data_IF_396808566704
#
_entry.id   IF_396808566704
#
_cell.length_a   1.000
_cell.length_b   1.000
_cell.length_c   1.000
_cell.angle_alpha   90.00
_cell.angle_beta   90.00
_cell.angle_gamma   90.00
#
_symmetry.space_group_name_H-M   'P 1'
#
loop_
_entity.id
_entity.type
_entity.pdbx_description
1 polymer ?
#
# COMPACT_ATOMS: atom_id res chain seq x y z
N UNK A 1 -18.00 10.71 -23.35
CA UNK A 1 -17.46 10.99 -22.66
C UNK A 1 -18.54 12.03 -21.36
N UNK A 2 -18.66 11.73 -20.23
CA UNK A 2 -19.65 12.43 -19.70
C UNK A 2 -19.38 13.47 -19.01
N UNK A 3 -20.09 14.33 -18.77
CA UNK A 3 -20.11 16.07 -17.98
C UNK A 3 -20.64 16.50 -17.01
N UNK A 4 -20.33 16.55 -15.85
CA UNK A 4 -21.41 17.12 -15.05
C UNK A 4 -21.55 18.52 -14.95
N UNK A 5 -22.99 19.27 -15.16
CA UNK A 5 -22.90 20.55 -14.69
C UNK A 5 -23.16 20.65 -13.62
N UNK A 6 -23.19 21.93 -12.46
CA UNK A 6 -23.30 22.42 -11.77
C UNK A 6 -24.94 22.62 -11.22
N UNK A 7 -25.58 21.85 -10.94
CA UNK A 7 -26.87 21.72 -10.69
C UNK A 7 -27.49 20.64 -11.60
N UNK A 8 -27.81 19.58 -10.83
CA UNK A 8 -28.85 18.51 -11.53
C UNK A 8 -29.02 17.66 -13.00
N UNK A 9 -27.72 18.05 -13.54
CA UNK A 9 -28.02 17.46 -15.17
C UNK A 9 -26.87 16.46 -15.53
N UNK A 10 -26.94 15.49 -16.07
CA UNK A 10 -25.79 14.31 -16.75
C UNK A 10 -25.97 14.91 -18.33
N UNK A 11 -24.57 15.63 -18.70
CA UNK A 11 -24.39 15.65 -19.83
C UNK A 11 -23.48 14.06 -20.71
N UNK A 12 -24.32 13.80 -21.92
CA UNK A 12 -24.09 12.67 -22.59
C UNK A 12 -23.65 13.22 -23.67
N UNK A 13 -22.81 12.68 -24.88
CA UNK A 13 -22.21 13.86 -25.88
C UNK A 13 -22.49 12.04 -26.76
N UNK A 14 -23.26 12.85 -27.63
CA UNK A 14 -23.64 11.69 -28.61
C UNK A 14 -23.60 12.15 -29.65
N UNK A 15 -22.71 11.01 -30.67
CA UNK A 15 -22.33 11.47 -32.27
C UNK A 15 -21.70 12.58 -32.32
N UNK A 16 -20.98 12.76 -34.03
CA UNK A 16 -20.05 13.23 -34.32
C UNK A 16 -20.06 14.87 -34.37
N UNK A 17 -20.96 15.19 -34.07
CA UNK A 17 -20.98 16.65 -34.03
C UNK A 17 -21.46 17.39 -32.33
N UNK A 18 -20.49 18.16 -32.06
CA UNK A 18 -19.90 18.43 -30.60
C UNK A 18 -21.91 19.07 -29.65
N UNK A 19 -22.57 18.47 -29.83
CA UNK A 19 -23.71 18.83 -29.05
C UNK A 19 -23.89 17.61 -27.63
N UNK A 20 -23.78 18.66 -26.43
CA UNK A 20 -24.18 18.19 -25.14
C UNK A 20 -25.87 17.95 -25.15
N UNK A 21 -26.07 16.96 -24.92
CA UNK A 21 -27.53 16.45 -24.50
C UNK A 21 -28.01 16.15 -23.06
N UNK A 22 -28.50 17.47 -22.48
CA UNK A 22 -27.91 17.23 -20.82
C UNK A 22 -29.86 16.64 -20.84
N UNK A 23 -30.01 15.31 -19.96
CA UNK A 23 -30.72 14.29 -19.51
C UNK A 23 -30.89 14.72 -17.94
N UNK A 24 -32.53 15.21 -17.99
CA UNK A 24 -32.78 15.58 -16.37
C UNK A 24 -32.48 14.23 -15.61
N UNK A 25 -31.74 13.81 -14.65
CA UNK A 25 -32.17 12.69 -13.80
C UNK A 25 -33.05 12.85 -13.02
N UNK A 26 -33.90 12.07 -12.93
CA UNK A 26 -34.97 11.78 -11.87
C UNK A 26 -34.87 11.68 -10.39
N UNK A 27 -35.12 12.05 -9.21
CA UNK A 27 -34.17 12.03 -8.02
C UNK A 27 -34.73 10.47 -7.18
N UNK A 28 -35.09 9.97 -8.23
CA UNK A 28 -35.06 8.36 -7.64
C UNK A 28 -33.77 7.33 -8.00
N UNK A 29 -33.44 8.06 -9.23
CA UNK A 29 -32.52 7.38 -9.80
C UNK A 29 -31.19 7.46 -9.09
N UNK A 30 -30.39 5.92 -8.80
CA UNK A 30 -29.53 5.35 -8.33
C UNK A 30 -28.57 6.58 -8.69
N UNK A 31 -28.15 7.80 -7.75
CA UNK A 31 -26.68 8.21 -7.92
C UNK A 31 -25.60 7.54 -8.21
N UNK A 32 -25.24 7.76 -9.96
CA UNK A 32 -24.20 7.16 -10.35
C UNK A 32 -22.70 8.11 -9.23
N UNK A 33 -22.11 6.69 -8.31
CA UNK A 33 -21.06 7.20 -7.95
C UNK A 33 -20.07 7.32 -8.42
N UNK A 34 -19.37 8.45 -8.87
CA UNK A 34 -18.45 9.24 -9.91
C UNK A 34 -17.38 9.24 -8.90
N UNK A 35 -17.09 8.19 -7.66
CA UNK A 35 -15.78 7.75 -7.16
C UNK A 35 -14.89 7.19 -8.54
N UNK A 36 -14.60 8.68 -9.02
CA UNK A 36 -13.50 8.17 -10.28
C UNK A 36 -12.70 6.98 -9.62
N UNK A 37 -12.60 5.63 -9.63
CA UNK A 37 -11.79 4.91 -9.62
C UNK A 37 -10.31 5.49 -9.33
N UNK A 38 -9.76 6.08 -8.52
CA UNK A 38 -8.25 6.77 -8.58
C UNK A 38 -7.25 5.51 -8.83
N UNK A 39 -6.55 5.09 -9.57
CA UNK A 39 -6.16 4.31 -10.51
C UNK A 39 -5.12 4.10 -9.36
N UNK A 40 -5.02 2.65 -8.63
CA UNK A 40 -4.13 2.67 -7.95
C UNK A 40 -2.40 2.43 -7.66
N UNK A 41 -1.76 3.66 -7.53
CA UNK A 41 -0.31 3.71 -8.14
C UNK A 41 0.32 2.44 -7.96
N UNK A 42 0.39 1.86 -9.52
CA UNK A 42 1.61 0.44 -9.43
C UNK A 42 2.30 0.60 -8.84
N UNK A 43 3.49 -0.16 -8.40
CA UNK A 43 5.07 0.36 -8.22
C UNK A 43 5.83 -0.31 -9.32
N UNK A 44 6.91 1.19 -9.97
CA UNK A 44 7.69 0.84 -10.81
C UNK A 44 8.51 0.59 -10.72
N UNK A 45 8.85 -1.16 -10.25
CA UNK A 45 9.91 -1.96 -10.33
C UNK A 45 11.54 -1.63 -10.62
N UNK A 46 11.35 -1.17 -12.00
CA UNK A 46 12.35 -0.90 -12.93
C UNK A 46 13.21 0.13 -12.21
N UNK A 47 11.89 1.22 -12.00
CA UNK A 47 12.53 2.56 -11.45
C UNK A 47 13.19 2.61 -10.11
N UNK A 48 12.40 1.89 -9.12
CA UNK A 48 12.58 1.10 -8.10
C UNK A 48 14.76 0.19 -8.11
N UNK A 49 14.58 -0.42 -9.15
CA UNK A 49 15.87 -1.41 -9.11
C UNK A 49 17.21 0.00 -9.62
N UNK A 50 16.73 0.67 -10.74
CA UNK A 50 17.75 1.48 -11.18
C UNK A 50 18.33 2.64 -10.42
N UNK A 51 17.17 3.44 -9.83
CA UNK A 51 17.01 3.70 -8.47
C UNK A 51 18.28 3.73 -7.13
N UNK A 52 18.49 1.96 -6.85
CA UNK A 52 19.08 1.42 -5.48
C UNK A 52 20.47 1.75 -6.33
N UNK A 53 20.23 1.00 -7.53
CA UNK A 53 21.68 0.89 -8.58
C UNK A 53 22.47 1.60 -8.60
N UNK A 54 21.90 3.00 -8.66
CA UNK A 54 22.44 4.29 -9.15
C UNK A 54 23.18 5.19 -7.35
N UNK A 55 22.60 4.57 -6.54
CA UNK A 55 23.01 4.61 -4.89
C UNK A 55 24.78 3.76 -4.65
N UNK A 56 25.26 4.57 -3.62
CA UNK A 56 26.66 4.05 -3.46
C UNK A 56 25.85 2.56 -2.43
N UNK A 57 26.86 1.85 -1.80
CA UNK A 57 26.91 0.66 -0.99
C UNK A 57 26.63 0.91 0.64
N UNK A 58 27.22 2.11 0.65
CA UNK A 58 26.49 3.08 2.56
C UNK A 58 25.09 3.09 2.09
N UNK A 59 24.30 3.14 1.21
CA UNK A 59 22.84 3.41 1.28
C UNK A 59 21.94 2.64 2.18
N UNK A 60 21.08 2.34 2.64
CA UNK A 60 20.32 1.42 3.82
C UNK A 60 18.68 1.36 2.63
N UNK A 61 18.24 0.14 2.82
CA UNK A 61 16.94 0.23 2.47
C UNK A 61 16.26 -0.61 3.39
N UNK A 62 14.82 -0.18 3.63
CA UNK A 62 13.98 -0.52 4.66
C UNK A 62 12.51 -0.76 3.50
N UNK A 63 11.75 -2.34 3.64
CA UNK A 63 10.91 -2.47 3.31
C UNK A 63 9.72 -2.58 4.18
N UNK A 64 8.34 -2.33 3.84
CA UNK A 64 7.33 -2.42 4.97
C UNK A 64 6.31 -2.31 4.14
N UNK A 65 5.26 -2.95 5.06
CA UNK A 65 3.72 -3.08 4.34
C UNK A 65 3.15 -2.36 5.62
N UNK A 66 1.62 -1.98 5.42
CA UNK A 66 0.98 -1.41 6.33
C UNK A 66 -0.25 -1.78 5.86
N UNK A 67 -1.36 -2.32 6.62
CA UNK A 67 -2.92 -2.24 5.79
C UNK A 67 -3.86 -1.40 6.72
N UNK A 68 -4.69 -0.99 6.02
CA UNK A 68 -6.18 0.08 6.55
C UNK A 68 -7.00 -0.63 6.11
N UNK A 69 -7.93 -1.33 7.17
CA UNK A 69 -9.16 -1.60 6.86
C UNK A 69 -10.07 -0.86 6.57
N UNK A 70 -10.91 -1.22 5.42
CA UNK A 70 -12.28 -0.25 4.58
C UNK A 70 -13.52 -0.81 4.51
N UNK A 71 -14.51 0.10 4.44
CA UNK A 71 -15.60 -0.74 4.10
C UNK A 71 -15.88 -0.41 2.57
N UNK A 72 -16.10 -1.25 1.75
CA UNK A 72 -16.48 -0.99 0.05
C UNK A 72 -17.68 -2.14 -0.23
N UNK A 73 -18.80 -1.22 -0.44
CA UNK A 73 -20.37 -2.18 -1.46
C UNK A 73 -20.38 -2.91 -0.03
N UNK A 74 -20.50 -2.47 1.09
CA UNK A 74 -21.18 -3.40 2.94
C UNK A 74 -19.91 -4.49 2.82
N UNK A 75 -19.15 -4.73 2.36
CA UNK A 75 -18.18 -5.69 2.66
C UNK A 75 -16.92 -5.21 3.18
N UNK A 76 -16.09 -6.12 4.02
CA UNK A 76 -14.26 -5.70 4.58
C UNK A 76 -13.37 -5.92 3.57
N UNK A 77 -12.52 -4.81 3.37
CA UNK A 77 -11.43 -5.01 2.39
C UNK A 77 -10.07 -4.11 3.22
N UNK A 78 -9.08 -4.69 3.10
CA UNK A 78 -7.82 -3.26 3.63
C UNK A 78 -7.61 -3.10 2.43
N UNK A 79 -6.87 -1.94 2.40
CA UNK A 79 -5.55 -1.13 1.73
C UNK A 79 -4.22 -1.74 2.05
N UNK A 80 -3.51 -2.00 1.64
CA UNK A 80 -2.12 -2.82 1.90
C UNK A 80 -1.37 -1.81 1.09
N UNK A 81 -0.74 -0.87 2.15
CA UNK A 81 0.50 0.22 1.40
C UNK A 81 2.18 -0.65 1.60
N UNK A 82 2.45 -1.03 0.52
CA UNK A 82 3.72 -1.63 0.38
C UNK A 82 4.91 -0.22 0.09
N UNK A 83 5.95 -0.19 1.12
CA UNK A 83 6.51 0.94 1.20
C UNK A 83 8.10 0.82 0.64
N UNK A 84 8.67 1.15 -0.31
CA UNK A 84 10.50 1.05 0.06
C UNK A 84 10.98 2.39 0.37
N UNK A 85 11.75 2.56 1.19
CA UNK A 85 12.33 3.32 1.32
C UNK A 85 13.72 3.16 1.27
N UNK A 86 14.44 4.11 0.46
CA UNK A 86 16.26 4.02 0.21
C UNK A 86 16.47 5.22 0.88
N UNK A 87 17.44 4.99 1.89
CA UNK A 87 17.87 5.94 2.54
C UNK A 87 19.48 6.19 2.14
N UNK A 88 19.49 7.48 1.60
CA UNK A 88 20.67 7.60 0.60
C UNK A 88 22.15 7.81 1.78
N UNK A 89 22.94 7.37 2.08
CA UNK A 89 24.54 7.04 2.69
C UNK A 89 23.83 6.96 3.85
N UNK A 90 23.01 6.61 4.44
CA UNK A 90 22.70 6.89 5.27
C UNK A 90 22.21 8.19 6.39
N UNK A 91 22.01 9.26 5.92
CA UNK A 91 21.73 10.26 6.43
C UNK A 91 21.71 11.78 5.30
N UNK A 92 21.67 11.41 3.82
CA UNK A 92 21.32 12.72 3.07
C UNK A 92 20.19 12.20 2.74
N UNK A 93 19.16 11.93 3.59
CA UNK A 93 17.42 12.12 2.82
C UNK A 93 17.09 10.97 2.66
N UNK A 94 15.66 10.93 2.20
CA UNK A 94 15.73 9.36 1.94
C UNK A 94 14.00 9.41 0.68
N UNK A 95 14.32 8.49 -0.21
CA UNK A 95 13.29 8.81 -1.49
C UNK A 95 12.24 7.53 -1.00
N UNK A 96 11.21 7.71 -0.93
CA UNK A 96 9.78 6.36 -0.82
C UNK A 96 9.28 6.25 -2.06
N UNK A 97 9.20 4.83 -2.49
CA UNK A 97 8.58 4.73 -3.28
C UNK A 97 7.15 3.71 -2.61
N UNK A 98 6.25 3.08 -3.32
CA UNK A 98 4.94 2.60 -3.08
C UNK A 98 4.14 2.45 -3.38
N UNK A 99 3.34 1.43 -3.43
CA UNK A 99 1.82 0.86 -4.10
C UNK A 99 0.72 0.64 -3.36
N UNK A 100 0.00 0.48 -3.50
CA UNK A 100 -1.51 0.13 -2.58
C UNK A 100 -2.15 -1.24 -3.25
N UNK A 101 -2.64 -1.91 -2.71
CA UNK A 101 -3.18 -3.29 -2.79
C UNK A 101 -4.46 -3.18 -2.07
N UNK A 102 -5.60 -3.01 -2.67
CA UNK A 102 -7.17 -3.22 -1.75
C UNK A 102 -7.42 -4.56 -2.18
N UNK A 103 -7.63 -5.31 -1.11
CA UNK A 103 -8.42 -7.03 -1.04
C UNK A 103 -9.35 -7.20 -0.33
N UNK A 104 -10.18 -8.15 -0.38
CA UNK A 104 -11.20 -8.41 0.76
C UNK A 104 -10.24 -8.95 1.57
N UNK A 105 -10.54 -8.72 2.91
CA UNK A 105 -10.40 -9.25 4.63
C UNK A 105 -11.60 -10.17 4.91
N UNK A 106 -10.98 -11.43 5.14
CA UNK A 106 -11.21 -12.31 5.91
C UNK A 106 -11.54 -12.43 7.38
N UNK A 107 -10.80 -11.91 7.73
CA UNK A 107 -10.80 -11.75 9.39
C UNK A 107 -12.10 -11.37 10.35
N UNK A 108 -12.71 -12.71 11.49
CA UNK A 108 -13.99 -12.59 11.74
C UNK A 108 -14.10 -11.59 12.07
N UNK A 109 -12.66 -11.13 13.73
CA UNK A 109 -12.85 -10.61 14.43
C UNK A 109 -11.91 -9.45 14.24
N UNK A 110 -12.03 -7.93 14.22
CA UNK A 110 -10.77 -7.21 14.35
C UNK A 110 -10.06 -7.20 15.31
N UNK A 111 -10.58 -7.62 16.46
CA UNK A 111 -9.11 -7.75 17.35
C UNK A 111 -8.23 -8.66 17.47
N UNK A 112 -8.77 -9.68 16.55
CA UNK A 112 -7.57 -10.67 15.76
C UNK A 112 -7.15 -10.27 14.47
N UNK A 113 -6.64 -9.55 13.73
CA UNK A 113 -6.31 -9.41 12.48
C UNK A 113 -5.11 -10.17 12.01
N UNK A 114 -5.58 -11.81 11.99
CA UNK A 114 -4.46 -12.60 11.80
C UNK A 114 -3.85 -12.54 10.56
N UNK A 115 -5.24 -13.14 9.61
CA UNK A 115 -4.87 -13.36 8.13
C UNK A 115 -4.50 -11.36 7.49
N UNK A 116 -5.35 -10.78 7.87
CA UNK A 116 -4.52 -9.32 6.88
C UNK A 116 -3.20 -9.04 7.75
N UNK A 117 -2.41 -9.69 8.79
CA UNK A 117 -1.34 -9.17 9.51
C UNK A 117 -0.28 -9.63 8.48
N UNK A 118 -0.88 -11.77 8.45
CA UNK A 118 0.37 -12.46 7.58
C UNK A 118 0.00 -12.03 6.25
N UNK A 119 -0.95 -11.35 5.49
CA UNK A 119 -1.12 -10.56 4.31
C UNK A 119 -0.12 -9.65 3.90
N UNK A 120 0.15 -8.91 4.73
CA UNK A 120 0.95 -7.57 5.34
C UNK A 120 2.74 -8.40 5.25
N UNK A 121 3.07 -9.62 5.82
CA UNK A 121 4.04 -10.40 6.07
C UNK A 121 4.37 -11.00 4.52
N UNK A 122 3.34 -12.06 3.82
CA UNK A 122 3.91 -12.26 2.64
C UNK A 122 4.02 -11.50 1.46
N UNK A 123 3.42 -9.61 1.52
CA UNK A 123 3.61 -8.75 0.34
C UNK A 123 4.81 -8.43 0.62
N UNK A 124 5.11 -7.98 2.16
CA UNK A 124 6.55 -7.36 1.64
C UNK A 124 7.97 -8.41 1.54
N UNK A 125 8.14 -10.01 1.75
CA UNK A 125 8.33 -11.00 1.33
C UNK A 125 8.47 -10.94 -0.31
N UNK A 126 7.64 -10.47 -0.48
CA UNK A 126 7.26 -11.19 -2.17
C UNK A 126 8.27 -9.81 -2.77
N UNK A 127 8.23 -8.31 -2.32
CA UNK A 127 8.69 -7.33 -2.34
C UNK A 127 9.99 -8.01 -2.33
N UNK A 128 10.50 -7.90 -1.11
CA UNK A 128 12.07 -8.34 -0.69
C UNK A 128 12.55 -9.37 -2.01
N UNK A 129 12.09 -10.13 -2.39
CA UNK A 129 12.49 -11.34 -3.87
C UNK A 129 12.81 -10.77 -5.05
N UNK A 130 11.43 -9.98 -4.92
CA UNK A 130 11.57 -9.04 -6.67
C UNK A 130 12.51 -7.95 -6.12
N UNK A 131 13.38 -7.63 -5.61
CA UNK A 131 14.23 -6.87 -5.53
C UNK A 131 15.52 -7.24 -5.04
N UNK A 132 15.86 -8.76 -4.41
CA UNK A 132 16.62 -9.72 -3.80
C UNK A 132 18.19 -8.71 -5.14
N UNK A 133 17.95 -9.02 -6.27
CA UNK A 133 18.86 -8.72 -7.04
C UNK A 133 19.98 -7.50 -7.08
N UNK A 134 18.83 -6.59 -6.45
CA UNK A 134 19.79 -5.40 -6.15
C UNK A 134 19.91 -4.99 -4.65
N UNK A 135 19.69 -5.60 -4.01
CA UNK A 135 19.57 -6.21 -2.40
C UNK A 135 20.87 -6.20 -2.10
N UNK A 136 21.47 -7.34 -3.04
CA UNK A 136 22.86 -8.04 -2.51
C UNK A 136 23.78 -6.93 -2.08
N UNK A 137 25.00 -7.52 -1.31
CA UNK A 137 25.38 -6.31 -0.40
C UNK A 137 24.99 -5.54 0.29
N UNK A 138 23.97 -4.87 0.34
CA UNK A 138 23.37 -3.81 0.84
C UNK A 138 22.89 -3.90 2.06
N UNK A 139 22.84 -3.05 3.03
CA UNK A 139 22.17 -2.37 4.31
C UNK A 139 20.41 -3.12 4.18
N UNK A 140 19.88 -3.79 4.02
CA UNK A 140 18.16 -4.25 4.01
C UNK A 140 18.07 -4.42 5.30
N UNK A 141 16.42 -3.76 5.59
CA UNK A 141 15.67 -4.36 6.99
C UNK A 141 14.31 -4.62 6.61
N UNK A 142 13.95 -5.72 6.86
CA UNK A 142 11.91 -5.32 6.31
C UNK A 142 11.33 -5.12 7.74
N UNK A 143 10.87 -4.59 8.03
CA UNK A 143 10.18 -3.56 9.03
C UNK A 143 8.14 -4.06 9.05
N UNK A 144 8.16 -4.86 10.03
CA UNK A 144 6.69 -5.24 9.92
C UNK A 144 5.86 -4.65 11.23
N UNK A 145 4.58 -3.73 10.55
CA UNK A 145 3.77 -3.25 11.73
C UNK A 145 2.87 -4.36 12.89
N UNK A 146 3.50 -5.04 13.54
CA UNK A 146 3.47 -6.13 14.51
C UNK A 146 3.90 -5.85 15.92
N UNK A 147 2.88 -5.51 17.24
CA UNK A 147 3.63 -5.45 18.42
C UNK A 147 3.73 -6.63 18.92
N UNK A 148 4.91 -6.44 19.37
CA UNK A 148 4.92 -8.22 19.92
C UNK A 148 4.46 -8.64 21.80
N UNK A 149 3.35 -7.20 22.19
CA UNK A 149 3.22 -7.40 23.62
C UNK A 149 1.57 -8.35 23.18
N UNK A 150 1.65 -9.00 24.28
CA UNK A 150 0.84 -9.55 24.43
C UNK A 150 -0.77 -9.15 24.58
N UNK A 151 -0.82 -8.08 25.13
CA UNK A 151 -1.80 -7.16 24.91
C UNK A 151 -2.92 -6.38 23.87
N UNK A 152 -1.71 -6.61 22.91
CA UNK A 152 -2.06 -6.40 21.52
C UNK A 152 -2.27 -7.29 20.63
N UNK A 153 -3.70 -7.18 19.96
CA UNK A 153 -4.02 -8.19 19.37
C UNK A 153 -3.37 -8.47 17.85
N UNK A 154 -2.47 -7.82 17.52
CA UNK A 154 -1.40 -8.43 16.46
C UNK A 154 0.14 -9.10 16.89
N UNK A 155 -0.24 -9.50 18.23
CA UNK A 155 0.74 -10.18 18.75
C UNK A 155 0.77 -11.53 18.68
N UNK A 156 -0.41 -12.02 17.87
CA UNK A 156 -0.99 -13.59 17.75
C UNK A 156 0.18 -13.99 16.59
N UNK A 157 0.43 -13.25 15.18
CA UNK A 157 1.04 -13.61 14.36
C UNK A 157 2.59 -13.61 14.85
N UNK A 158 3.19 -13.06 15.58
CA UNK A 158 4.67 -12.17 15.63
C UNK A 158 5.32 -13.48 15.50
N UNK A 159 5.37 -14.63 15.89
CA UNK A 159 6.52 -16.13 15.73
C UNK A 159 6.08 -16.46 14.03
N UNK A 160 5.14 -16.27 13.59
CA UNK A 160 4.61 -16.98 12.21
C UNK A 160 5.52 -15.79 11.40
N UNK A 161 5.25 -14.61 11.33
CA UNK A 161 5.71 -13.47 10.58
C UNK A 161 7.08 -13.39 10.74
N UNK A 162 7.54 -13.36 12.39
CA UNK A 162 9.32 -13.42 11.85
C UNK A 162 9.56 -14.65 11.44
N UNK A 163 9.32 -16.19 11.86
CA UNK A 163 9.58 -17.59 10.91
C UNK A 163 9.36 -17.71 9.68
N UNK A 164 8.38 -16.64 8.90
CA UNK A 164 8.58 -16.47 7.13
C UNK A 164 9.34 -15.83 6.66
N UNK A 165 9.49 -14.78 7.73
CA UNK A 165 10.39 -13.70 6.63
C UNK A 165 11.93 -14.13 6.48
N UNK A 166 12.37 -14.69 8.34
CA UNK A 166 13.82 -15.53 8.54
C UNK A 166 14.09 -16.71 7.48
N UNK A 167 12.97 -17.33 7.22
CA UNK A 167 12.95 -18.58 6.45
C UNK A 167 12.66 -18.06 4.48
N UNK A 168 11.94 -16.60 4.23
CA UNK A 168 11.59 -16.58 3.10
C UNK A 168 13.17 -15.87 2.80
N UNK A 169 13.49 -14.40 3.06
CA UNK A 169 14.17 -13.59 2.78
C UNK A 169 15.78 -13.48 3.66
N UNK A 170 15.66 -14.95 4.27
CA UNK A 170 17.16 -14.78 5.36
C UNK A 170 17.58 -13.57 5.78
N UNK A 171 16.49 -13.06 6.64
CA UNK A 171 16.57 -11.87 7.64
C UNK A 171 16.09 -11.73 8.59
N UNK A 172 16.21 -11.06 9.60
CA UNK A 172 15.71 -11.02 10.58
C UNK A 172 14.75 -9.34 10.70
N UNK A 173 13.36 -9.62 10.54
CA UNK A 173 12.25 -8.52 10.52
C UNK A 173 12.62 -7.97 11.83
N UNK A 174 12.58 -6.24 11.72
CA UNK A 174 12.48 -5.62 12.73
C UNK A 174 10.50 -5.73 12.99
N UNK A 175 9.99 -5.45 14.13
CA UNK A 175 8.58 -5.23 14.65
C UNK A 175 8.94 -3.79 15.49
N UNK A 176 7.18 -3.51 15.92
CA UNK A 176 7.51 -2.78 16.71
C UNK A 176 8.48 -2.80 17.94
N UNK A 177 8.90 -1.41 18.84
CA UNK A 177 8.81 0.10 18.16
C UNK A 177 9.60 0.44 17.31
N UNK A 178 10.48 -0.29 16.75
CA UNK A 178 11.75 -0.01 15.88
C UNK A 178 11.31 -0.49 14.14
N UNK A 179 10.21 -0.86 13.83
CA UNK A 179 9.77 -1.15 12.34
C UNK A 179 8.71 0.25 12.13
N UNK A 180 9.97 1.26 12.12
CA UNK A 180 9.16 2.97 11.06
C UNK A 180 8.83 2.65 9.84
N UNK A 181 9.38 1.84 9.07
CA UNK A 181 9.29 1.76 6.93
C UNK A 181 7.93 1.19 7.20
N UNK A 182 6.98 0.17 8.11
CA UNK A 182 5.92 -0.27 7.70
C UNK A 182 4.66 0.73 8.47
N UNK A 183 4.96 1.35 9.19
CA UNK A 183 4.00 2.84 9.68
C UNK A 183 4.49 3.68 9.01
N UNK A 184 5.40 4.62 9.17
CA UNK A 184 5.61 6.01 8.79
C UNK A 184 5.54 5.98 7.30
N UNK A 185 6.53 5.53 6.54
CA UNK A 185 6.43 5.34 5.14
C UNK A 185 5.35 5.46 4.03
N UNK A 186 4.65 4.01 5.01
CA UNK A 186 3.46 3.64 4.41
C UNK A 186 2.06 4.88 4.69
N UNK A 187 2.02 6.02 6.01
CA UNK A 187 1.52 6.64 6.10
C UNK A 187 1.76 8.03 5.52
N UNK A 188 2.70 7.88 5.05
CA UNK A 188 3.34 9.44 4.13
C UNK A 188 2.87 8.62 2.87
N UNK A 189 2.74 7.71 2.29
CA UNK A 189 2.26 7.36 0.97
C UNK A 189 0.73 7.53 0.71
N UNK A 190 0.19 7.65 1.96
CA UNK A 190 -1.09 7.29 2.50
C UNK A 190 -1.60 8.74 1.88
N UNK A 191 -0.89 9.45 2.75
CA UNK A 191 -1.36 11.10 2.62
C UNK A 191 -1.24 11.77 1.25
N UNK A 192 -0.20 11.82 0.64
CA UNK A 192 0.15 12.07 -0.85
C UNK A 192 -0.72 11.87 -1.57
N UNK A 193 -1.37 10.83 -1.11
CA UNK A 193 -2.46 10.11 -2.02
C UNK A 193 -4.29 11.18 -2.22
N UNK A 194 -4.08 10.99 -0.57
CA UNK A 194 -5.41 11.94 -0.16
C UNK A 194 -5.51 13.65 -0.64
N UNK A 195 -4.06 13.83 -0.99
CA UNK A 195 -4.29 15.64 -1.20
C UNK A 195 -4.22 15.39 -3.34
#
# INVERSE_FOLDING_TARGET
MMYLRPGDGIGIRVGLRSQILWVRVPPWAPRINTHRKKRMKKLDLQKVKQFIESQTPETKIYLGCDSERIRVDGEWHADYVLAVVVHINGNNGCKIFGEVHRERVYDQKESKPAMRLMTEVYKVSELYLKLAEVLEGRQVEVHLDINPDEMHGSSCVISQAIGYIKGTCNVVPFVKPNAFAASYAADRFKSIRKA
#
